data_IF_613439562837
#
_entry.id   IF_613439562837
#
_cell.length_a   1.000
_cell.length_b   1.000
_cell.length_c   1.000
_cell.angle_alpha   90.00
_cell.angle_beta   90.00
_cell.angle_gamma   90.00
#
_symmetry.space_group_name_H-M   'P 1'
#
loop_
_entity.id
_entity.type
_entity.pdbx_description
1 polymer ?
#
# COMPACT_ATOMS: atom_id res chain seq x y z
N UNK A 1 0.12 14.67 -13.25
CA UNK A 1 0.57 15.34 -11.85
C UNK A 1 0.99 16.74 -11.78
N UNK A 2 0.49 17.65 -11.69
CA UNK A 2 0.76 18.92 -12.03
C UNK A 2 1.25 19.84 -10.54
N UNK A 3 0.40 19.45 -9.12
CA UNK A 3 0.49 20.37 -8.33
C UNK A 3 1.06 19.08 -6.67
N UNK A 4 1.57 19.76 -5.74
CA UNK A 4 1.84 18.99 -5.06
C UNK A 4 0.15 18.51 -3.80
N UNK A 5 -0.44 19.34 -4.09
CA UNK A 5 -2.07 19.35 -3.19
C UNK A 5 -2.89 18.39 -4.19
N UNK A 6 -2.39 17.87 -5.66
CA UNK A 6 -3.20 17.06 -6.47
C UNK A 6 -2.47 15.58 -5.73
N UNK A 7 -1.08 15.68 -6.27
CA UNK A 7 -0.01 14.70 -5.41
C UNK A 7 -0.80 14.03 -3.87
N UNK A 8 -0.51 15.36 -2.99
CA UNK A 8 -1.25 14.90 -1.65
C UNK A 8 -2.30 14.10 -1.46
N UNK A 9 -3.28 15.07 -2.59
CA UNK A 9 -4.79 14.38 -2.99
C UNK A 9 -4.84 12.76 -3.04
N UNK A 10 -3.78 12.38 -4.00
CA UNK A 10 -4.64 11.06 -4.40
C UNK A 10 -3.26 10.02 -3.77
N UNK A 11 -2.53 10.61 -2.37
CA UNK A 11 -1.95 9.87 -1.72
C UNK A 11 -2.25 9.61 -0.73
N UNK A 12 -3.33 10.49 0.05
CA UNK A 12 -4.39 10.85 1.19
C UNK A 12 -5.53 9.23 0.82
N UNK A 13 -5.74 9.40 -0.44
CA UNK A 13 -6.62 8.85 -1.26
C UNK A 13 -6.10 6.96 -0.92
N UNK A 14 -4.82 6.96 -1.34
CA UNK A 14 -4.25 5.38 -1.44
C UNK A 14 -3.77 4.86 -0.57
N UNK A 15 -3.18 5.90 0.66
CA UNK A 15 -3.14 5.44 2.02
C UNK A 15 -4.29 4.46 2.77
N UNK A 16 -5.16 5.71 2.73
CA UNK A 16 -6.38 5.37 3.73
C UNK A 16 -6.91 4.52 2.63
N UNK A 17 -6.76 3.58 1.79
CA UNK A 17 -7.67 2.37 0.53
C UNK A 17 -6.70 1.61 1.33
N UNK A 18 -5.08 1.64 1.23
CA UNK A 18 -3.95 0.45 1.25
C UNK A 18 -4.70 0.60 3.21
N UNK A 19 -4.65 0.78 3.97
CA UNK A 19 -4.98 0.79 5.37
C UNK A 19 -6.38 -0.25 5.52
N UNK A 20 -7.18 0.47 5.29
CA UNK A 20 -8.48 -0.33 5.53
C UNK A 20 -8.57 -1.87 4.77
N UNK A 21 -7.58 -2.12 3.45
CA UNK A 21 -7.71 -3.43 2.36
C UNK A 21 -7.03 -4.05 3.57
N UNK A 22 -5.91 -3.96 4.13
CA UNK A 22 -4.89 -4.18 4.84
C UNK A 22 -5.77 -4.93 6.23
N UNK A 23 -6.09 -4.06 6.96
CA UNK A 23 -6.96 -4.90 7.74
C UNK A 23 -8.16 -5.63 7.99
N UNK A 24 -8.92 -5.22 6.38
CA UNK A 24 -9.58 -6.02 6.14
C UNK A 24 -8.65 -8.21 5.91
N UNK A 25 -7.59 -7.66 5.41
CA UNK A 25 -7.05 -9.28 4.96
C UNK A 25 -6.60 -9.60 6.62
N UNK A 26 -5.56 -8.89 7.22
CA UNK A 26 -5.35 -9.31 8.60
C UNK A 26 -6.49 -9.82 9.53
N UNK A 27 -7.94 -9.73 9.29
CA UNK A 27 -9.03 -9.84 9.93
C UNK A 27 -9.09 -11.25 9.46
N UNK A 28 -9.57 -11.62 8.11
CA UNK A 28 -9.43 -12.73 7.52
C UNK A 28 -8.20 -13.79 7.56
N UNK A 29 -7.28 -13.23 7.84
CA UNK A 29 -6.02 -14.37 8.42
C UNK A 29 -5.87 -14.87 9.25
N UNK A 30 -6.45 -13.86 10.72
CA UNK A 30 -7.01 -13.95 11.80
C UNK A 30 -8.01 -15.31 12.22
N UNK A 31 -9.34 -14.72 11.38
CA UNK A 31 -9.80 -15.82 11.17
C UNK A 31 -9.87 -17.10 10.82
N UNK A 32 -9.15 -17.40 10.09
CA UNK A 32 -8.81 -18.58 9.63
C UNK A 32 -7.48 -19.17 10.24
N UNK A 33 -6.60 -18.40 10.98
CA UNK A 33 -5.57 -19.07 12.24
C UNK A 33 -4.04 -18.76 11.22
N UNK A 34 -4.27 -18.21 10.13
CA UNK A 34 -2.91 -17.73 9.77
C UNK A 34 -2.99 -15.96 10.53
N UNK A 35 -2.13 -16.36 11.79
CA UNK A 35 -1.42 -15.35 12.54
C UNK A 35 -0.51 -14.58 12.16
N UNK A 36 0.50 -15.36 11.53
CA UNK A 36 2.24 -14.65 11.12
C UNK A 36 1.51 -14.15 9.67
N UNK A 37 0.64 -14.36 8.97
CA UNK A 37 0.41 -13.26 7.37
C UNK A 37 -0.72 -11.97 7.81
N UNK A 38 -1.32 -12.52 9.00
CA UNK A 38 -2.36 -11.57 9.57
C UNK A 38 -1.70 -10.38 10.54
N UNK A 39 -0.17 -10.89 10.71
CA UNK A 39 0.35 -9.78 11.41
C UNK A 39 1.42 -9.05 10.61
N UNK A 40 1.84 -9.70 9.23
CA UNK A 40 2.64 -9.11 8.35
C UNK A 40 1.25 -7.94 7.75
N UNK A 41 0.23 -8.29 7.46
CA UNK A 41 -1.25 -7.63 7.15
C UNK A 41 -1.07 -6.25 7.93
N UNK A 42 -1.60 -6.50 8.88
CA UNK A 42 -1.71 -5.41 10.16
C UNK A 42 -0.28 -4.30 10.19
N UNK A 43 1.35 -4.98 10.00
CA UNK A 43 2.42 -3.89 9.56
C UNK A 43 1.92 -3.08 9.00
N UNK A 44 1.43 -3.93 7.39
CA UNK A 44 1.17 -2.64 5.58
C UNK A 44 0.11 -1.95 6.04
N UNK A 45 -0.73 -1.91 6.92
CA UNK A 45 -1.46 -1.38 7.23
C UNK A 45 -1.60 -0.41 8.28
N UNK A 46 -0.40 -0.66 9.44
CA UNK A 46 0.10 0.71 10.10
C UNK A 46 1.16 1.38 9.43
N UNK A 47 1.85 0.95 8.45
CA UNK A 47 2.57 1.69 7.64
C UNK A 47 1.40 2.62 6.72
N UNK A 48 0.50 2.28 5.45
CA UNK A 48 -0.35 3.44 5.29
C UNK A 48 -0.88 4.13 6.09
N UNK A 49 -1.13 4.01 7.23
CA UNK A 49 -1.84 4.72 8.27
C UNK A 49 -0.85 5.94 8.68
N UNK A 50 0.46 5.60 8.86
CA UNK A 50 1.54 6.84 8.93
C UNK A 50 1.79 7.51 7.54
N UNK A 51 1.95 6.76 6.60
CA UNK A 51 2.02 7.97 5.41
C UNK A 51 0.68 8.75 5.07
N UNK A 52 0.00 8.44 5.67
CA UNK A 52 -1.74 9.10 5.66
C UNK A 52 -1.78 10.27 6.33
N UNK A 53 -1.07 10.09 7.79
CA UNK A 53 -0.72 10.95 8.92
C UNK A 53 0.13 11.47 8.36
N UNK A 54 1.53 11.26 7.75
CA UNK A 54 2.47 12.40 7.04
C UNK A 54 1.85 13.43 6.15
N UNK A 55 1.64 12.90 5.11
CA UNK A 55 0.26 13.33 3.77
C UNK A 55 -0.69 14.55 4.12
N UNK A 56 -1.36 14.01 5.48
CA UNK A 56 -2.46 14.87 5.98
C UNK A 56 -1.10 15.85 6.79
N UNK A 57 -0.20 16.11 7.84
CA UNK A 57 0.50 16.79 8.35
C UNK A 57 1.16 17.79 7.08
N UNK A 58 1.31 17.66 6.44
CA UNK A 58 2.08 17.82 4.68
C UNK A 58 1.09 18.54 4.17
N UNK A 59 0.31 18.28 4.24
CA UNK A 59 -1.23 18.87 3.84
C UNK A 59 -1.40 20.42 4.43
N UNK A 60 -1.07 20.40 5.84
CA UNK A 60 -0.81 21.72 6.85
C UNK A 60 -2.34 22.83 5.94
N UNK A 61 -1.87 23.45 5.72
CA UNK A 61 -2.95 24.99 5.33
C UNK A 61 -3.24 24.86 4.06
N UNK A 62 -2.32 24.31 3.29
CA UNK A 62 -3.29 24.28 1.86
C UNK A 62 -4.60 23.22 1.95
N UNK A 63 -5.18 24.00 0.77
CA UNK A 63 -6.38 23.16 0.22
C UNK A 63 -6.42 22.20 -0.76
N UNK A 64 -6.40 21.68 0.09
CA UNK A 64 -6.07 20.17 -0.71
C UNK A 64 -7.65 19.67 -1.67
N UNK A 65 -7.56 19.85 -2.61
CA UNK A 65 -8.80 19.56 -3.52
C UNK A 65 -9.34 18.13 -3.26
N UNK A 66 -11.00 18.16 -2.96
CA UNK A 66 -11.75 17.24 -2.80
C UNK A 66 -12.20 16.95 -4.08
N UNK A 67 -11.45 15.77 -4.81
CA UNK A 67 -11.74 15.27 -5.77
C UNK A 67 -12.67 13.93 -5.15
N UNK A 68 -13.39 14.20 -6.69
CA UNK A 68 -14.61 13.11 -6.69
C UNK A 68 -14.02 11.61 -7.01
N UNK A 69 -14.21 10.25 -7.35
CA UNK A 69 -13.78 9.30 -7.33
C UNK A 69 -13.33 9.00 -9.18
N UNK A 70 -14.02 9.86 -9.47
CA UNK A 70 -13.91 9.71 -11.30
C UNK A 70 -12.72 11.46 -11.82
N UNK A 71 -12.15 12.02 -10.65
CA UNK A 71 -11.31 13.18 -10.69
C UNK A 71 -9.95 12.26 -10.68
N UNK A 72 -9.58 11.36 -10.34
CA UNK A 72 -8.46 11.07 -9.77
C UNK A 72 -7.69 9.96 -11.48
N UNK A 73 -6.44 10.59 -11.51
CA UNK A 73 -6.09 10.25 -12.63
C UNK A 73 -5.20 8.74 -12.37
N UNK A 74 -5.98 7.35 -12.63
CA UNK A 74 -5.21 6.24 -12.36
C UNK A 74 -4.96 5.70 -13.74
N UNK A 75 -3.34 4.81 -13.87
CA UNK A 75 -3.03 4.47 -14.77
C UNK A 75 -4.24 3.36 -15.40
N UNK A 76 -4.94 2.72 -14.44
CA UNK A 76 -5.90 1.60 -15.39
C UNK A 76 -7.30 2.36 -14.93
N UNK A 77 -7.54 3.31 -14.84
CA UNK A 77 -8.34 3.92 -13.93
C UNK A 77 -9.37 3.65 -13.15
N UNK A 78 -8.93 2.58 -12.39
CA UNK A 78 -9.42 2.46 -10.54
C UNK A 78 -7.87 2.92 -9.79
N UNK A 79 -8.14 2.82 -8.79
CA UNK A 79 -7.23 3.41 -8.03
C UNK A 79 -6.16 2.12 -7.81
N UNK A 80 -4.70 1.78 -7.40
CA UNK A 80 -4.09 0.86 -7.36
C UNK A 80 -4.80 0.28 -6.16
N UNK A 81 -5.17 0.57 -5.22
CA UNK A 81 -5.93 -0.42 -4.21
C UNK A 81 -7.46 -0.65 -4.33
N UNK A 82 -7.71 -0.65 -5.50
CA UNK A 82 -9.49 -0.17 -5.85
C UNK A 82 -9.33 -1.92 -7.56
N UNK A 83 -8.09 -1.49 -7.88
CA UNK A 83 -8.03 -2.57 -8.75
C UNK A 83 -8.23 -3.64 -8.27
N UNK A 84 -8.59 -4.56 -9.14
CA UNK A 84 -9.09 -6.49 -8.45
C UNK A 84 -9.44 -6.95 -7.40
N UNK A 85 -11.15 -5.98 -7.42
CA UNK A 85 -11.92 -7.32 -6.47
C UNK A 85 -11.68 -7.60 -5.11
N UNK A 86 -10.66 -6.63 -4.21
CA UNK A 86 -10.32 -6.53 -2.62
C UNK A 86 -10.86 -7.56 -1.22
N UNK A 87 -11.13 -8.35 -1.13
CA UNK A 87 -11.35 -8.82 -0.07
C UNK A 87 -12.96 -8.99 0.48
N UNK A 88 -14.05 -9.46 -1.05
CA UNK A 88 -15.06 -9.98 -0.82
C UNK A 88 -15.42 -11.34 -0.39
N UNK A 89 -14.10 -11.85 -0.21
CA UNK A 89 -14.25 -13.32 0.34
C UNK A 89 -13.84 -13.81 1.65
N UNK A 90 -14.43 -13.50 2.92
CA UNK A 90 -13.69 -13.99 4.47
C UNK A 90 -13.44 -15.03 4.18
N UNK A 91 -13.71 -15.77 3.22
CA UNK A 91 -12.50 -17.44 3.34
C UNK A 91 -11.55 -17.34 2.13
N UNK A 92 -11.02 -16.11 1.95
CA UNK A 92 -9.90 -16.08 0.75
C UNK A 92 -8.60 -16.59 1.84
N UNK A 93 -8.05 -17.51 1.01
CA UNK A 93 -7.08 -18.13 1.62
C UNK A 93 -5.46 -17.23 1.54
N UNK A 94 -4.48 -17.78 2.85
CA UNK A 94 -3.10 -16.93 2.70
C UNK A 94 -2.58 -16.84 1.69
N UNK A 95 -2.56 -17.73 0.72
CA UNK A 95 -2.26 -17.67 -0.61
C UNK A 95 -2.45 -16.53 -2.09
N UNK A 96 -3.43 -16.88 -1.78
CA UNK A 96 -4.09 -15.53 -3.17
C UNK A 96 -4.26 -14.53 -1.76
N UNK A 97 -4.55 -14.30 -0.64
CA UNK A 97 -4.32 -13.05 -0.07
C UNK A 97 -3.47 -12.24 -0.10
N UNK A 98 -2.05 -12.94 0.25
CA UNK A 98 -0.53 -12.54 -0.26
C UNK A 98 -0.65 -12.27 -1.34
N UNK A 99 -0.61 -12.96 -2.63
CA UNK A 99 -0.99 -12.72 -4.24
C UNK A 99 -1.85 -11.65 -4.36
N UNK A 100 -2.64 -11.09 -3.91
CA UNK A 100 -3.56 -9.97 -3.71
C UNK A 100 -2.63 -9.15 -3.32
N UNK A 101 -1.97 -8.98 -2.29
CA UNK A 101 -1.30 -7.69 -1.39
C UNK A 101 -0.26 -7.37 -2.26
N UNK A 102 0.54 -8.60 -3.33
CA UNK A 102 1.64 -8.20 -4.27
C UNK A 102 1.44 -7.68 -4.90
N UNK A 103 0.05 -7.48 -5.37
CA UNK A 103 -0.19 -6.83 -6.87
C UNK A 103 -0.86 -5.54 -6.13
N UNK A 104 -1.39 -5.23 -5.38
CA UNK A 104 -1.50 -3.82 -4.88
C UNK A 104 -0.13 -2.92 -4.79
N UNK A 105 0.64 -3.58 -4.10
CA UNK A 105 1.90 -2.95 -4.24
C UNK A 105 2.79 -2.93 -4.72
N UNK A 106 2.36 -4.01 -6.04
CA UNK A 106 3.04 -3.48 -7.54
C UNK A 106 2.44 -2.55 -8.13
N UNK A 107 1.24 -2.29 -7.70
CA UNK A 107 0.57 -1.14 -8.52
C UNK A 107 0.92 0.46 -7.79
N UNK A 108 0.97 0.40 -6.38
CA UNK A 108 1.39 1.45 -5.93
C UNK A 108 2.70 1.72 -6.55
N UNK A 109 3.80 0.88 -6.08
CA UNK A 109 5.32 1.08 -6.66
C UNK A 109 5.12 1.66 -8.14
N UNK A 110 4.44 1.33 -8.90
CA UNK A 110 4.53 1.34 -10.24
C UNK A 110 3.87 2.92 -10.45
N UNK A 111 2.64 2.82 -9.75
CA UNK A 111 2.20 4.52 -9.63
C UNK A 111 3.05 5.76 -9.36
N UNK A 112 3.73 5.59 -8.08
CA UNK A 112 4.93 6.51 -7.59
C UNK A 112 5.93 6.28 -8.43
N UNK A 113 6.42 5.28 -9.19
CA UNK A 113 7.36 5.03 -10.47
C UNK A 113 7.11 5.96 -11.20
N UNK A 114 6.13 5.96 -11.68
CA UNK A 114 5.56 6.68 -13.17
C UNK A 114 5.63 8.66 -12.42
N UNK A 115 5.04 8.87 -11.58
CA UNK A 115 5.29 10.24 -10.82
C UNK A 115 6.85 10.40 -10.94
N UNK A 116 8.02 9.88 -10.12
CA UNK A 116 8.80 9.86 -9.80
C UNK A 116 9.80 10.42 -11.09
N UNK A 117 9.62 9.61 -12.35
CA UNK A 117 10.33 9.72 -13.43
C UNK A 117 9.97 11.08 -14.10
N UNK A 118 8.36 11.30 -14.21
CA UNK A 118 7.81 12.52 -14.86
C UNK A 118 7.62 13.42 -14.20
N UNK A 119 7.75 14.11 -12.85
CA UNK A 119 7.73 14.82 -12.28
C UNK A 119 8.80 16.10 -12.55
N UNK A 120 8.66 17.27 -12.86
CA UNK A 120 9.36 18.81 -12.73
C UNK A 120 9.76 19.34 -11.33
N UNK A 121 8.57 19.00 -10.38
CA UNK A 121 8.60 19.41 -9.41
C UNK A 121 9.66 19.09 -8.18
N UNK A 122 10.56 19.18 -7.42
CA UNK A 122 11.41 18.81 -6.64
C UNK A 122 10.89 18.01 -5.26
N UNK A 123 9.62 18.58 -4.99
CA UNK A 123 9.34 18.50 -3.18
C UNK A 123 8.22 17.22 -4.21
N UNK A 124 7.59 16.96 -4.90
CA UNK A 124 6.71 16.12 -5.42
C UNK A 124 7.91 14.71 -5.40
N UNK A 125 9.05 14.81 -6.49
CA UNK A 125 10.16 14.15 -6.69
C UNK A 125 10.49 13.56 -5.23
N UNK A 126 10.91 14.65 -4.24
CA UNK A 126 11.39 14.01 -2.79
C UNK A 126 9.99 13.15 -2.20
N UNK A 127 9.32 13.33 -2.40
CA UNK A 127 7.96 12.49 -2.15
C UNK A 127 7.86 11.09 -2.48
N UNK A 128 7.87 11.19 -4.08
CA UNK A 128 7.62 9.90 -4.64
C UNK A 128 8.88 8.64 -5.16
N UNK A 129 9.97 9.58 -4.48
CA UNK A 129 11.02 9.21 -4.14
C UNK A 129 11.41 7.84 -2.88
N UNK A 130 10.46 8.82 -1.77
CA UNK A 130 10.34 8.09 -0.39
C UNK A 130 9.38 6.73 -0.63
N UNK A 131 8.58 6.99 -1.02
CA UNK A 131 7.08 5.80 -1.39
C UNK A 131 7.76 4.72 -2.27
N UNK A 132 8.60 5.05 -3.56
CA UNK A 132 8.96 4.35 -4.19
C UNK A 132 9.88 3.25 -3.68
N UNK A 133 10.92 3.84 -2.34
CA UNK A 133 11.98 3.26 -1.51
C UNK A 133 10.81 2.36 -0.59
N UNK A 134 10.24 2.56 -0.41
CA UNK A 134 8.95 2.01 0.55
C UNK A 134 8.58 0.80 0.06
N UNK A 135 7.82 1.49 -0.62
CA UNK A 135 7.00 0.18 -1.74
C UNK A 135 7.66 -1.26 -2.12
N UNK A 136 8.74 -0.92 -2.21
CA UNK A 136 9.93 -1.56 -2.82
C UNK A 136 10.16 -2.87 -1.56
N UNK A 137 10.55 -1.94 -0.62
CA UNK A 137 10.47 -2.91 0.71
C UNK A 137 9.34 -4.20 1.35
N UNK A 138 8.06 -3.52 0.91
CA UNK A 138 6.85 -4.29 0.98
C UNK A 138 6.88 -5.25 -0.13
N UNK A 139 7.20 -4.84 -1.38
CA UNK A 139 6.95 -5.92 -2.48
C UNK A 139 8.54 -7.06 -2.24
N UNK A 140 9.79 -6.59 -1.45
CA UNK A 140 10.46 -7.40 -1.50
C UNK A 140 9.92 -8.59 -0.39
N UNK A 141 9.37 -7.92 1.01
CA UNK A 141 8.66 -8.71 1.72
C UNK A 141 7.66 -9.68 1.49
N UNK A 142 6.64 -9.19 0.74
CA UNK A 142 5.38 -10.42 0.29
C UNK A 142 6.06 -11.52 -0.50
N UNK A 143 6.93 -11.08 -1.58
CA UNK A 143 7.69 -12.23 -2.17
C UNK A 143 8.80 -12.75 -1.33
N UNK A 144 9.03 -13.02 -0.35
CA UNK A 144 9.47 -13.99 0.56
C UNK A 144 8.39 -14.35 1.47
N UNK A 145 7.51 -14.06 2.44
CA UNK A 145 6.35 -14.17 2.52
C UNK A 145 5.64 -15.46 1.52
N UNK A 146 5.66 -15.63 0.17
CA UNK A 146 4.67 -16.18 -1.37
C UNK A 146 5.86 -17.54 -0.81
N UNK A 147 7.22 -16.94 -1.39
CA UNK A 147 8.46 -17.75 -1.12
C UNK A 147 8.43 -19.17 -0.20
N UNK A 148 8.42 -18.34 1.06
CA UNK A 148 8.40 -19.33 2.22
C UNK A 148 6.62 -20.41 1.95
N UNK A 149 6.16 -19.51 1.92
CA UNK A 149 4.96 -21.03 1.72
C UNK A 149 4.86 -21.75 0.66
N UNK A 150 5.26 -21.04 -0.65
CA UNK A 150 5.67 -22.00 -1.52
C UNK A 150 6.42 -23.45 -1.37
N UNK A 151 7.24 -22.81 -0.54
CA UNK A 151 8.36 -24.28 0.52
C UNK A 151 7.82 -24.80 1.61
N UNK A 152 6.66 -24.53 1.97
CA UNK A 152 5.59 -25.33 2.82
C UNK A 152 6.27 -24.91 4.41
N UNK A 153 6.23 -23.58 4.06
CA UNK A 153 6.69 -23.10 5.53
C UNK A 153 5.47 -21.86 5.59
N UNK A 154 5.12 -21.67 7.10
CA UNK A 154 4.52 -20.73 7.27
C UNK A 154 4.85 -19.50 7.15
N UNK A 155 5.61 -18.72 7.44
CA UNK A 155 6.34 -17.64 7.39
C UNK A 155 8.05 -18.00 6.86
N UNK A 156 8.49 -16.81 6.69
CA UNK A 156 9.99 -16.57 6.15
C UNK A 156 10.93 -16.81 7.37
N UNK A 157 12.12 -17.52 7.01
CA UNK A 157 13.38 -17.22 7.85
C UNK A 157 14.05 -15.96 8.60
N UNK A 158 14.02 -15.71 9.60
CA UNK A 158 14.68 -14.16 9.99
C UNK A 158 13.41 -13.04 9.74
N UNK A 159 12.10 -13.35 9.75
CA UNK A 159 10.76 -12.33 9.18
C UNK A 159 10.96 -11.40 10.73
N UNK A 160 11.35 -10.78 10.67
CA UNK A 160 10.87 -9.16 11.10
C UNK A 160 10.87 -7.71 10.07
N UNK A 161 9.52 -8.44 9.59
CA UNK A 161 9.20 -7.17 8.65
C UNK A 161 9.21 -5.84 9.52
N UNK A 162 9.92 -4.31 9.51
CA UNK A 162 10.37 -3.38 10.08
C UNK A 162 9.30 -3.01 10.76
N UNK A 163 8.90 -2.84 11.71
CA UNK A 163 7.99 -1.93 12.25
C UNK A 163 8.49 -0.25 11.70
N UNK A 164 7.26 0.29 11.31
CA UNK A 164 7.21 2.05 11.29
C UNK A 164 7.84 2.58 12.25
N UNK A 165 8.94 3.26 12.07
CA UNK A 165 8.84 4.34 13.11
C UNK A 165 7.81 5.39 13.90
N UNK A 166 8.13 5.10 15.02
CA UNK A 166 6.61 5.78 15.73
C UNK A 166 6.56 6.97 16.44
#
# INVERSE_FOLDING_TARGET
METVEEFLAHAIRLEREAADRFDQLADAMKTSGNLGVAKLFRQLADYSRLHLADARERSGYRKIPDLAPHEFEWPDNESPESAAIWAADPLIGPEEALDTALAAEMAGLAYYSGILETTTDPEIRAFAREFVDEENGHVVELKRWIAARQAGRSEPIGASFQTPPG
#
